data_IF_149444775071
#
_entry.id   IF_149444775071
#
_cell.length_a   1.000
_cell.length_b   1.000
_cell.length_c   1.000
_cell.angle_alpha   90.00
_cell.angle_beta   90.00
_cell.angle_gamma   90.00
#
_symmetry.space_group_name_H-M   'P 1'
#
loop_
_entity.id
_entity.type
_entity.pdbx_description
1 polymer ?
#
# COMPACT_ATOMS: atom_id res chain seq x y z
N UNK A 1 24.98 -13.75 -11.24
CA UNK A 1 24.68 -14.24 -12.69
C UNK A 1 23.41 -13.59 -12.78
N UNK A 2 23.18 -12.56 -13.49
CA UNK A 2 22.06 -11.54 -14.03
C UNK A 2 20.71 -12.82 -13.72
N UNK A 3 19.63 -12.81 -13.57
CA UNK A 3 18.61 -13.43 -13.59
C UNK A 3 17.48 -12.74 -14.21
N UNK A 4 17.34 -12.36 -15.40
CA UNK A 4 16.06 -11.62 -15.57
C UNK A 4 14.85 -11.88 -15.25
N UNK A 5 14.23 -12.69 -14.87
CA UNK A 5 12.61 -12.61 -14.34
C UNK A 5 12.35 -12.63 -13.11
N UNK A 6 13.92 -11.90 -12.26
CA UNK A 6 13.77 -11.08 -10.85
C UNK A 6 13.89 -9.46 -11.07
N UNK A 7 14.60 -8.87 -12.51
CA UNK A 7 13.86 -7.23 -12.59
C UNK A 7 12.83 -7.28 -12.73
N UNK A 8 12.03 -8.11 -13.52
CA UNK A 8 10.69 -7.72 -14.22
C UNK A 8 9.48 -8.05 -13.40
N UNK A 9 9.69 -8.71 -12.07
CA UNK A 9 8.97 -8.80 -10.80
C UNK A 9 9.16 -7.92 -10.26
N UNK A 10 10.58 -7.52 -9.98
CA UNK A 10 10.55 -6.00 -8.74
C UNK A 10 9.89 -4.85 -9.61
N UNK A 11 9.77 -4.59 -10.79
CA UNK A 11 9.53 -3.55 -11.48
C UNK A 11 7.83 -3.89 -11.72
N UNK A 12 7.47 -4.85 -11.28
CA UNK A 12 5.61 -5.06 -11.13
C UNK A 12 5.51 -4.99 -9.69
N UNK A 13 6.60 -5.01 -9.03
CA UNK A 13 6.00 -4.71 -7.63
C UNK A 13 6.34 -3.13 -7.65
N UNK A 14 6.77 -2.41 -7.93
CA UNK A 14 7.24 -1.28 -7.89
C UNK A 14 5.92 -0.31 -8.38
N UNK A 15 5.21 -1.02 -9.53
CA UNK A 15 4.49 -0.32 -10.49
C UNK A 15 3.45 -0.52 -9.56
N UNK A 16 2.93 -1.79 -8.71
CA UNK A 16 1.70 -1.86 -8.14
C UNK A 16 1.58 -1.31 -6.96
N UNK A 17 2.93 -1.23 -6.16
CA UNK A 17 3.22 -0.56 -4.70
C UNK A 17 2.59 1.12 -5.34
N UNK A 18 2.77 1.75 -6.08
CA UNK A 18 2.58 3.39 -6.66
C UNK A 18 0.95 3.07 -7.46
N UNK A 19 0.54 2.33 -7.80
CA UNK A 19 -0.88 2.18 -8.49
C UNK A 19 -1.71 2.15 -6.95
N UNK A 20 -1.56 0.97 -5.68
CA UNK A 20 -1.79 0.67 -4.39
C UNK A 20 -2.03 2.20 -3.91
N UNK A 21 -1.38 3.32 -3.71
CA UNK A 21 -0.89 4.58 -3.27
C UNK A 21 -1.88 5.03 -3.71
N UNK A 22 -1.96 5.21 -4.92
CA UNK A 22 -2.70 5.93 -6.01
C UNK A 22 -4.58 5.52 -5.93
N UNK A 23 -4.48 4.83 -5.80
CA UNK A 23 -5.83 4.19 -5.21
C UNK A 23 -6.57 4.61 -3.74
N UNK A 24 -5.41 4.38 -2.76
CA UNK A 24 -6.04 4.57 -1.62
C UNK A 24 -5.99 6.44 -1.43
N UNK A 25 -5.09 7.11 -2.18
CA UNK A 25 -5.16 8.66 -2.42
C UNK A 25 -6.84 9.00 -2.64
N UNK A 26 -7.07 8.26 -3.72
CA UNK A 26 -8.15 8.60 -4.67
C UNK A 26 -9.50 8.74 -3.44
N UNK A 27 -9.48 7.37 -2.52
CA UNK A 27 -10.60 7.50 -1.87
C UNK A 27 -10.74 8.16 -0.68
N UNK A 28 -9.15 7.98 -0.25
CA UNK A 28 -9.02 9.03 1.02
C UNK A 28 -7.61 10.04 0.68
N UNK A 29 -7.96 11.56 0.56
CA UNK A 29 -7.21 12.47 -0.11
C UNK A 29 -6.75 12.94 1.33
N UNK A 30 -5.61 13.72 0.41
CA UNK A 30 -4.40 14.62 2.20
C UNK A 30 -5.38 15.24 2.69
N UNK A 31 -6.16 15.89 1.95
CA UNK A 31 -6.78 17.09 2.84
C UNK A 31 -7.58 16.82 3.74
N UNK A 32 -8.63 15.42 3.67
CA UNK A 32 -9.13 14.46 4.68
C UNK A 32 -8.16 14.12 5.82
N UNK A 33 -6.99 13.88 5.90
CA UNK A 33 -5.95 13.15 6.10
C UNK A 33 -5.39 14.78 7.21
N UNK A 34 -5.58 15.78 6.66
CA UNK A 34 -5.25 16.86 7.17
C UNK A 34 -6.45 17.57 8.40
N UNK A 35 -7.58 17.54 7.91
CA UNK A 35 -8.80 18.10 8.67
C UNK A 35 -8.79 17.17 9.91
N UNK A 36 -9.72 17.86 10.81
CA UNK A 36 -10.43 17.42 11.99
C UNK A 36 -10.90 16.01 11.62
N UNK A 37 -11.12 14.58 11.95
CA UNK A 37 -11.92 13.42 11.97
C UNK A 37 -13.04 13.83 12.23
N UNK A 38 -13.81 13.39 11.39
CA UNK A 38 -15.55 12.68 11.86
C UNK A 38 -15.72 11.59 11.31
N UNK A 39 -17.05 11.41 11.65
CA UNK A 39 -17.55 9.36 11.41
C UNK A 39 -17.33 9.76 10.02
N UNK A 40 -17.35 10.80 8.88
CA UNK A 40 -17.45 9.74 7.77
C UNK A 40 -16.14 10.04 7.17
N UNK A 41 -15.17 11.01 7.52
CA UNK A 41 -13.73 11.13 7.28
C UNK A 41 -12.94 9.36 7.22
N UNK A 42 -13.44 8.94 8.71
CA UNK A 42 -13.14 7.60 9.84
C UNK A 42 -13.40 6.51 8.95
N UNK A 43 -14.97 6.87 8.70
CA UNK A 43 -15.75 5.50 7.22
C UNK A 43 -15.30 5.69 5.89
N UNK A 44 -14.66 6.51 5.45
CA UNK A 44 -14.10 6.52 3.86
C UNK A 44 -12.60 6.40 4.15
N UNK A 45 -11.39 6.50 5.33
CA UNK A 45 -10.28 6.13 6.04
C UNK A 45 -10.14 4.40 5.82
N UNK A 46 -10.97 3.96 6.67
CA UNK A 46 -11.61 2.65 6.73
C UNK A 46 -11.62 1.72 5.50
N UNK A 47 -12.79 2.32 4.97
CA UNK A 47 -13.19 1.63 3.50
C UNK A 47 -11.92 1.63 2.14
N UNK A 48 -10.96 2.63 2.35
CA UNK A 48 -9.48 2.79 1.72
C UNK A 48 -8.72 2.19 2.48
N UNK A 49 -8.80 2.00 3.50
CA UNK A 49 -7.58 0.78 3.87
C UNK A 49 -7.89 -0.68 3.91
N UNK A 50 -9.36 -1.14 3.80
CA UNK A 50 -9.60 -2.54 3.27
C UNK A 50 -9.78 -2.80 2.02
N UNK A 51 -9.70 -1.70 1.09
CA UNK A 51 -9.91 -1.71 -0.56
C UNK A 51 -8.39 -2.25 -0.70
N UNK A 52 -7.47 -1.21 -0.28
CA UNK A 52 -5.61 -1.39 -0.39
C UNK A 52 -5.12 -2.59 -0.17
N UNK A 53 -5.81 -3.06 1.14
CA UNK A 53 -5.19 -4.35 1.86
C UNK A 53 -5.34 -5.28 1.47
N UNK A 54 -7.19 -5.68 0.45
CA UNK A 54 -7.84 -6.81 0.06
C UNK A 54 -6.63 -7.24 -1.56
N UNK A 55 -6.54 -5.52 -2.42
CA UNK A 55 -5.97 -5.56 -3.21
C UNK A 55 -4.35 -6.23 -3.06
N UNK A 56 -3.73 -5.94 -2.17
CA UNK A 56 -2.46 -6.52 -1.77
C UNK A 56 -2.30 -8.26 -2.01
N UNK A 57 -3.00 -8.59 -1.15
CA UNK A 57 -3.85 -9.85 -0.92
C UNK A 57 -3.70 -10.66 -2.25
N UNK A 58 -4.57 -10.51 -2.64
CA UNK A 58 -5.11 -10.87 -4.40
C UNK A 58 -3.42 -10.83 -5.53
N UNK A 59 -2.71 -9.22 -5.00
CA UNK A 59 -1.39 -9.43 -5.59
C UNK A 59 -0.53 -10.51 -5.34
N UNK A 60 -0.52 -10.92 -4.00
CA UNK A 60 0.39 -11.77 -3.81
C UNK A 60 -0.04 -13.04 -3.93
N UNK A 61 -1.49 -13.96 -4.13
CA UNK A 61 -2.00 -14.87 -4.47
C UNK A 61 -1.58 -15.21 -5.97
N UNK A 62 -1.91 -14.43 -7.05
CA UNK A 62 -1.54 -14.06 -8.33
C UNK A 62 0.14 -14.24 -8.59
N UNK A 63 1.10 -13.86 -7.58
CA UNK A 63 2.01 -13.59 -7.73
C UNK A 63 3.40 -14.52 -7.09
N UNK A 64 2.71 -15.43 -6.09
CA UNK A 64 3.30 -15.87 -4.82
C UNK A 64 4.67 -15.16 -4.45
N UNK A 65 3.92 -13.86 -3.94
CA UNK A 65 5.23 -12.99 -3.26
C UNK A 65 5.92 -13.55 -1.85
N UNK A 66 7.08 -13.70 -1.91
CA UNK A 66 7.73 -13.90 -0.75
C UNK A 66 7.90 -12.94 0.08
N UNK A 67 8.82 -13.05 1.02
CA UNK A 67 9.47 -12.17 2.03
C UNK A 67 10.28 -10.74 1.51
N UNK A 68 10.76 -10.90 0.86
CA UNK A 68 11.44 -9.21 0.26
C UNK A 68 10.29 -9.25 -1.09
N UNK A 69 9.58 -9.92 -1.61
CA UNK A 69 8.17 -9.25 -2.44
C UNK A 69 7.46 -8.12 -1.39
N UNK A 70 7.12 -8.75 -0.72
CA UNK A 70 6.37 -8.33 0.49
C UNK A 70 7.02 -6.68 1.29
N UNK A 71 7.93 -7.18 1.35
CA UNK A 71 9.10 -5.94 1.94
C UNK A 71 9.35 -5.01 0.91
N UNK A 72 9.65 -5.48 -0.36
CA UNK A 72 9.54 -3.80 -1.67
C UNK A 72 8.19 -3.36 -1.75
N UNK A 73 7.02 -4.64 -2.09
CA UNK A 73 5.57 -3.48 -1.78
C UNK A 73 5.05 -2.77 -0.89
N UNK A 74 5.55 -3.04 0.30
CA UNK A 74 5.16 -2.28 1.29
C UNK A 74 6.26 -0.78 1.74
N UNK A 75 7.45 -0.42 1.24
CA UNK A 75 8.30 0.41 1.27
C UNK A 75 7.91 0.80 -0.04
N UNK A 76 7.35 0.56 -1.33
CA UNK A 76 6.98 1.51 -2.28
C UNK A 76 5.85 2.09 -2.30
N UNK A 77 4.47 1.50 -1.73
CA UNK A 77 3.38 2.04 -0.91
C UNK A 77 3.93 3.05 0.21
N UNK A 78 4.74 2.76 1.36
CA UNK A 78 5.06 4.10 2.19
C UNK A 78 5.89 4.77 1.62
N UNK A 79 6.79 4.91 0.21
CA UNK A 79 7.10 6.17 -0.03
C UNK A 79 6.48 6.87 -1.10
N UNK A 80 5.00 6.27 -1.77
CA UNK A 80 4.87 6.74 -2.39
C UNK A 80 3.46 8.08 -1.91
N UNK A 81 2.92 7.29 -0.44
CA UNK A 81 2.71 8.04 0.38
C UNK A 81 3.12 9.24 1.06
N UNK A 82 4.28 8.92 1.46
CA UNK A 82 5.38 10.11 1.92
C UNK A 82 5.42 11.29 0.34
N UNK A 83 5.66 11.18 -0.12
CA UNK A 83 5.76 12.14 -1.57
C UNK A 83 4.02 12.74 -1.86
N UNK A 84 3.54 12.10 -1.67
CA UNK A 84 1.99 12.29 -1.71
C UNK A 84 1.84 13.59 0.16
N UNK A 85 2.34 13.23 0.74
CA UNK A 85 2.64 14.37 1.80
C UNK A 85 1.82 14.05 3.12
N UNK A 86 1.69 12.99 3.03
CA UNK A 86 0.76 11.92 4.19
C UNK A 86 1.74 11.71 5.22
N UNK A 87 0.79 12.48 6.67
CA UNK A 87 1.83 12.40 7.80
C UNK A 87 2.73 11.18 8.12
N UNK A 88 4.01 10.81 8.88
CA UNK A 88 4.78 10.04 9.08
C UNK A 88 4.25 8.85 9.57
N UNK A 89 3.27 9.20 11.14
CA UNK A 89 2.59 8.26 11.74
C UNK A 89 1.46 7.59 11.11
N UNK A 90 0.93 8.51 10.43
CA UNK A 90 0.04 7.37 9.15
C UNK A 90 0.50 6.56 8.44
N UNK A 91 1.63 7.05 7.98
CA UNK A 91 2.33 5.93 6.83
C UNK A 91 2.49 4.90 7.47
N UNK A 92 3.13 4.97 8.39
CA UNK A 92 3.79 3.58 9.62
C UNK A 92 2.71 2.80 9.51
N UNK A 93 1.31 2.83 9.96
CA UNK A 93 0.72 2.23 10.52
C UNK A 93 -0.33 1.94 8.98
N UNK A 94 -0.27 2.41 8.31
CA UNK A 94 -1.17 2.30 7.01
C UNK A 94 -0.25 1.02 6.60
N UNK A 95 1.02 0.96 6.15
CA UNK A 95 2.46 0.26 5.95
C UNK A 95 2.03 -1.25 6.31
N UNK A 96 2.32 -1.07 8.04
CA UNK A 96 1.92 -2.43 8.87
C UNK A 96 0.73 -3.12 8.55
N UNK A 97 -0.45 -2.38 8.06
CA UNK A 97 -1.70 -2.92 8.13
C UNK A 97 -1.43 -3.55 6.87
N UNK A 98 -0.84 -3.05 5.62
CA UNK A 98 -0.71 -3.85 4.62
C UNK A 98 0.04 -4.80 4.48
N UNK A 99 1.10 -4.51 5.02
CA UNK A 99 2.09 -5.88 5.51
C UNK A 99 1.77 -7.28 5.64
N UNK A 100 0.80 -7.08 7.42
CA UNK A 100 -0.25 -7.70 7.61
C UNK A 100 -1.32 -8.08 6.65
N UNK A 101 -1.66 -7.70 6.52
CA UNK A 101 -3.17 -8.43 5.44
C UNK A 101 -2.74 -9.66 4.04
N UNK A 102 -1.16 -9.13 4.11
CA UNK A 102 -0.28 -10.05 2.65
C UNK A 102 -0.03 -10.97 3.73
N UNK A 103 0.45 -11.46 4.67
CA UNK A 103 0.85 -12.28 5.68
C UNK A 103 -0.31 -12.95 6.08
N UNK A 104 -1.24 -12.53 6.31
CA UNK A 104 -2.46 -13.48 7.21
C UNK A 104 -2.99 -14.16 5.97
N UNK A 105 -3.58 -15.48 6.44
CA UNK A 105 -3.69 -16.42 5.60
C UNK A 105 -5.01 -16.20 5.22
#
# INVERSE_FOLDING_TARGET
MFNPLNWLQGKRIDAFSRELAQEFSSRYSLEMATESPDKKSEKKLGRALNYVYRQAREFRQDRRLGVYGTARLGNGFKWELREMGYRHDFIEEATKGLILSVRGK
#
